data_IF_754128982527
#
_entry.id   IF_754128982527
#
_cell.length_a   1.000
_cell.length_b   1.000
_cell.length_c   1.000
_cell.angle_alpha   90.00
_cell.angle_beta   90.00
_cell.angle_gamma   90.00
#
_symmetry.space_group_name_H-M   'P 1'
#
loop_
_entity.id
_entity.type
_entity.pdbx_description
1 polymer ?
#
# COMPACT_ATOMS: atom_id res chain seq x y z
N UNK A 1 9.01 20.60 1.69
CA UNK A 1 8.02 19.86 0.72
C UNK A 1 6.75 19.69 0.88
N UNK A 2 5.56 19.61 0.25
CA UNK A 2 4.47 19.62 0.43
C UNK A 2 4.39 17.83 0.71
N UNK A 3 3.75 17.48 1.62
CA UNK A 3 3.37 16.00 1.88
C UNK A 3 2.25 15.30 1.13
N UNK A 4 2.88 14.99 -0.20
CA UNK A 4 1.65 14.25 -1.12
C UNK A 4 1.01 12.30 -0.56
N UNK A 5 0.21 12.74 -0.75
CA UNK A 5 -0.43 10.97 -0.51
C UNK A 5 -1.92 10.92 -1.67
N UNK A 6 -1.83 9.58 -2.28
CA UNK A 6 -2.37 8.99 -3.23
C UNK A 6 -3.02 7.89 -2.56
N UNK A 7 -4.41 7.54 -2.74
CA UNK A 7 -4.78 6.13 -2.74
C UNK A 7 -5.16 5.61 -3.95
N UNK A 8 -4.78 4.68 -3.87
CA UNK A 8 -4.95 3.72 -5.26
C UNK A 8 -5.84 2.56 -4.98
N UNK A 9 -7.28 2.59 -5.59
CA UNK A 9 -8.02 1.40 -5.48
C UNK A 9 -7.54 -0.02 -6.18
N UNK A 10 -7.38 -0.90 -5.92
CA UNK A 10 -7.16 -2.34 -6.04
C UNK A 10 -7.80 -3.49 -6.47
N UNK A 11 -7.78 -4.22 -7.15
CA UNK A 11 -8.61 -5.32 -7.02
C UNK A 11 -7.49 -6.75 -7.08
N UNK A 12 -7.08 -7.67 -5.93
CA UNK A 12 -6.76 -8.97 -5.49
C UNK A 12 -5.32 -7.86 -4.91
N UNK A 13 -5.37 -7.44 -3.91
CA UNK A 13 -3.81 -6.40 -3.43
C UNK A 13 -2.95 -7.47 -2.58
N UNK A 14 -3.61 -8.52 -2.07
CA UNK A 14 -2.27 -9.65 -1.93
C UNK A 14 -1.34 -10.21 -2.78
N UNK A 15 -2.17 -10.62 -3.72
CA UNK A 15 -1.45 -10.48 -5.16
C UNK A 15 -0.27 -9.78 -5.81
N UNK A 16 -1.26 -8.39 -5.98
CA UNK A 16 -0.46 -7.18 -6.11
C UNK A 16 0.62 -7.06 -5.58
N UNK A 17 1.08 -6.96 -4.07
CA UNK A 17 1.62 -6.71 -3.23
C UNK A 17 2.79 -7.91 -3.22
N UNK A 18 2.47 -9.36 -3.69
CA UNK A 18 3.75 -10.23 -3.90
C UNK A 18 4.32 -10.11 -5.36
N UNK A 19 3.27 -9.66 -6.69
CA UNK A 19 4.06 -9.07 -7.64
C UNK A 19 5.16 -7.80 -7.56
N UNK A 20 4.78 -6.99 -6.54
CA UNK A 20 5.85 -5.84 -6.37
C UNK A 20 6.71 -5.95 -5.45
N UNK A 21 6.70 -7.43 -4.80
CA UNK A 21 7.69 -7.21 -3.84
C UNK A 21 9.35 -7.21 -4.08
N UNK A 22 9.34 -7.52 -4.79
CA UNK A 22 11.12 -7.34 -5.18
C UNK A 22 11.21 -5.98 -5.32
N UNK A 23 10.53 -5.13 -5.92
CA UNK A 23 11.22 -3.70 -5.40
C UNK A 23 10.61 -3.03 -4.56
N UNK A 24 9.46 -2.88 -3.38
CA UNK A 24 9.21 -2.85 -2.21
C UNK A 24 10.45 -3.66 -1.33
N UNK A 25 11.00 -4.50 -1.71
CA UNK A 25 12.19 -5.34 -0.67
C UNK A 25 13.62 -4.46 -0.90
N UNK A 26 13.57 -3.79 -2.17
CA UNK A 26 14.74 -2.36 -2.33
C UNK A 26 14.61 -1.43 -1.66
N UNK A 27 13.49 -0.90 -1.11
CA UNK A 27 13.07 0.33 -0.32
C UNK A 27 13.78 0.07 0.92
N UNK A 28 14.54 1.53 1.51
CA UNK A 28 14.81 1.27 2.85
C UNK A 28 13.94 1.20 3.74
N UNK A 29 14.23 0.81 4.86
CA UNK A 29 13.61 0.26 5.97
C UNK A 29 13.08 0.92 6.38
N UNK A 30 11.30 1.10 6.57
CA UNK A 30 10.42 1.92 7.00
C UNK A 30 9.39 2.37 5.91
N UNK A 31 9.97 2.20 4.80
CA UNK A 31 9.28 2.97 3.75
C UNK A 31 7.82 1.73 2.89
N UNK A 32 8.04 0.60 3.70
CA UNK A 32 6.81 -0.22 3.37
C UNK A 32 5.98 -0.97 4.25
N UNK A 33 4.70 -0.67 4.80
CA UNK A 33 4.12 -1.15 5.42
C UNK A 33 2.97 -2.30 5.06
N UNK A 34 3.37 -3.84 5.09
CA UNK A 34 2.90 -5.23 4.84
C UNK A 34 0.93 -4.93 4.47
N UNK A 35 0.37 -5.64 3.53
CA UNK A 35 -0.79 -5.83 4.16
C UNK A 35 -1.48 -5.97 5.41
N UNK A 36 -2.31 -4.78 5.46
CA UNK A 36 -3.10 -5.25 6.87
C UNK A 36 -4.82 -4.52 6.52
N UNK A 37 -5.51 -5.17 7.31
CA UNK A 37 -6.94 -4.40 7.17
C UNK A 37 -7.66 -3.59 8.28
N UNK A 38 -8.02 -2.80 7.58
CA UNK A 38 -8.63 -1.60 8.39
C UNK A 38 -9.82 -1.61 9.28
N UNK A 39 -10.32 -0.79 10.41
CA UNK A 39 -11.59 -0.72 10.44
C UNK A 39 -12.72 -0.60 9.69
N UNK A 40 -12.43 0.41 9.02
CA UNK A 40 -13.55 0.51 7.60
C UNK A 40 -13.67 -0.41 6.46
N UNK A 41 -12.92 -1.50 6.87
CA UNK A 41 -13.41 -2.56 6.05
C UNK A 41 -12.33 -2.50 4.54
N UNK A 42 -11.17 -2.16 4.40
CA UNK A 42 -10.42 -1.79 3.47
C UNK A 42 -9.04 -2.81 3.51
N UNK A 43 -8.63 -3.66 2.72
CA UNK A 43 -7.32 -3.87 3.36
C UNK A 43 -6.36 -3.04 2.33
N UNK A 44 -5.10 -3.24 3.19
CA UNK A 44 -4.06 -2.09 2.80
C UNK A 44 -2.87 -2.42 2.90
N UNK A 45 -1.97 -1.85 1.62
CA UNK A 45 -0.35 -1.80 2.06
C UNK A 45 -0.27 -0.50 1.47
N UNK A 46 0.87 -0.10 2.64
CA UNK A 46 1.37 1.35 2.46
C UNK A 46 3.25 1.37 1.68
N UNK A 47 3.14 2.30 0.83
CA UNK A 47 4.47 2.69 0.30
C UNK A 47 5.09 4.18 0.33
N UNK A 48 5.94 4.59 1.56
CA UNK A 48 6.48 5.99 0.95
C UNK A 48 7.64 6.04 0.00
N UNK A 49 7.41 6.46 -0.47
CA UNK A 49 8.65 6.72 -1.71
C UNK A 49 9.89 7.64 -1.16
N UNK A 50 10.55 7.86 -2.74
CA UNK A 50 11.96 8.63 -1.27
C UNK A 50 11.93 9.73 -1.44
N UNK A 51 11.11 10.78 -1.99
CA UNK A 51 10.49 12.00 -1.64
C UNK A 51 9.68 12.33 -1.01
N UNK A 52 9.34 11.38 -0.17
CA UNK A 52 8.38 11.79 1.31
C UNK A 52 7.23 11.26 0.99
N UNK A 53 6.42 11.13 -0.22
CA UNK A 53 4.82 10.72 -0.91
C UNK A 53 4.46 9.35 0.09
N UNK A 54 2.80 9.74 0.54
CA UNK A 54 2.90 8.59 0.87
C UNK A 54 1.50 7.86 0.00
N UNK A 55 1.82 6.65 -0.57
CA UNK A 55 1.10 5.79 -1.52
C UNK A 55 0.29 4.78 -0.46
N UNK A 56 -1.17 4.65 -0.77
CA UNK A 56 -1.68 3.73 -0.07
C UNK A 56 -2.33 3.18 -1.13
N UNK A 57 -2.34 1.65 -1.38
CA UNK A 57 -3.02 0.74 -2.00
C UNK A 57 -3.77 -0.12 -1.49
N UNK A 58 -5.35 -0.10 -1.89
CA UNK A 58 -6.32 -0.35 -0.92
C UNK A 58 -7.80 -1.06 -1.49
N UNK A 59 -7.87 -2.28 -0.88
CA UNK A 59 -9.00 -2.91 -1.67
C UNK A 59 -10.05 -3.21 -0.33
N UNK A 60 -11.95 -3.25 -1.18
CA UNK A 60 -12.77 -3.50 -0.43
C UNK A 60 -12.93 -5.09 0.11
N UNK A 61 -12.58 -5.25 1.08
CA UNK A 61 -12.43 -6.48 1.75
C UNK A 61 -14.26 -6.72 2.16
N UNK A 62 -15.43 -6.04 2.00
CA UNK A 62 -17.03 -5.92 2.37
C UNK A 62 -17.39 -7.25 2.22
N UNK A 63 -18.42 -8.17 2.52
CA UNK A 63 -18.93 -9.22 2.01
C UNK A 63 -20.26 -8.86 1.11
N UNK A 64 -19.81 -9.73 -0.28
CA UNK A 64 -20.72 -9.17 -1.73
C UNK A 64 -21.94 -9.63 -1.65
#
# INVERSE_FOLDING_TARGET
>A
GDEHSFYIDVEGIDELYEELRSGLDDLPEGRVRAPFDQPYLQREFHVLDEDGTLIFFGEDIRPR
#
